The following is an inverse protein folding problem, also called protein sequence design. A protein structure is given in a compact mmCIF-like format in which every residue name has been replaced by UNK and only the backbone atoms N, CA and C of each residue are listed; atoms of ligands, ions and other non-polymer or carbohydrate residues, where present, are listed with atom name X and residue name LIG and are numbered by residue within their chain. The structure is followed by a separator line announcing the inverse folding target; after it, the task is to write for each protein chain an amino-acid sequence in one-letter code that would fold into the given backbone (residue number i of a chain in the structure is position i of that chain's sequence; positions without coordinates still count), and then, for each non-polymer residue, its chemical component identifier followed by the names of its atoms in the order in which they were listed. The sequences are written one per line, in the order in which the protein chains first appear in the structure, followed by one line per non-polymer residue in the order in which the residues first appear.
data_IF_477553533033
#
_entry.id   IF_477553533033
#
_cell.length_a   1.000
_cell.length_b   1.000
_cell.length_c   1.000
_cell.angle_alpha   90.00
_cell.angle_beta   90.00
_cell.angle_gamma   90.00
#
_symmetry.space_group_name_H-M   'P 1'
#
loop_
_entity.id
_entity.type
_entity.pdbx_description
1 polymer ?
#
# COMPACT_ATOMS: atom_id res chain seq x y z
N UNK A 1 23.82 2.82 14.20
CA UNK A 1 24.71 2.00 13.38
C UNK A 1 24.41 1.88 11.87
N UNK A 2 24.64 2.05 10.91
CA UNK A 2 24.43 2.12 9.14
C UNK A 2 24.65 0.33 9.22
N UNK A 3 23.74 0.25 8.58
CA UNK A 3 23.78 -1.29 7.92
C UNK A 3 24.37 -1.08 6.68
N UNK A 4 25.88 -2.12 6.97
CA UNK A 4 26.54 -2.32 5.64
C UNK A 4 25.75 -3.23 4.42
N UNK A 5 25.79 -2.90 3.12
CA UNK A 5 25.20 -3.70 2.25
C UNK A 5 26.84 -4.53 1.53
N UNK A 6 26.20 -5.19 0.98
CA UNK A 6 27.25 -6.06 0.17
C UNK A 6 27.84 -5.01 -0.95
N UNK A 7 28.72 -5.17 -1.27
CA UNK A 7 29.28 -3.99 -2.31
C UNK A 7 28.87 -4.69 -3.80
N UNK A 8 28.53 -3.84 -4.76
CA UNK A 8 28.61 -4.46 -6.31
C UNK A 8 29.28 -5.74 -6.37
N UNK A 9 29.06 -6.44 -7.25
CA UNK A 9 29.87 -7.62 -7.78
C UNK A 9 31.46 -7.02 -8.67
N UNK A 10 32.12 -7.63 -8.10
CA UNK A 10 33.60 -7.05 -9.20
C UNK A 10 33.07 -8.25 -10.06
N UNK A 11 33.60 -8.00 -11.68
CA UNK A 11 32.95 -9.21 -12.36
C UNK A 11 33.75 -9.66 -12.58
N UNK A 12 32.86 -11.25 -12.26
CA UNK A 12 33.12 -12.58 -12.83
C UNK A 12 32.20 -12.75 -13.31
N UNK A 13 31.96 -12.82 -14.44
CA UNK A 13 31.39 -13.29 -15.88
C UNK A 13 31.06 -15.25 -15.33
N UNK A 14 30.19 -14.70 -14.64
CA UNK A 14 29.05 -16.15 -15.26
C UNK A 14 29.02 -16.05 -16.71
N UNK A 15 29.44 -17.33 -17.02
CA UNK A 15 29.32 -17.70 -18.73
C UNK A 15 27.93 -18.07 -19.16
N UNK A 16 27.06 -17.54 -19.42
CA UNK A 16 26.07 -18.08 -20.22
C UNK A 16 26.29 -18.51 -21.67
N UNK A 17 25.86 -19.11 -22.10
CA UNK A 17 25.93 -19.72 -23.75
C UNK A 17 25.28 -18.60 -25.26
N UNK A 18 26.21 -18.36 -25.82
CA UNK A 18 26.21 -17.64 -26.88
C UNK A 18 24.86 -17.68 -27.49
N UNK A 19 23.67 -16.49 -27.72
CA UNK A 19 22.72 -17.45 -28.51
C UNK A 19 22.66 -16.30 -29.91
N UNK A 20 22.88 -16.40 -31.02
CA UNK A 20 22.96 -15.62 -32.04
C UNK A 20 21.72 -14.76 -32.83
N UNK A 21 22.24 -13.83 -33.11
CA UNK A 21 21.26 -12.83 -34.48
C UNK A 21 20.07 -12.60 -34.33
N UNK A 22 19.61 -11.52 -34.45
CA UNK A 22 18.96 -10.87 -35.70
C UNK A 22 18.46 -9.08 -35.77
N UNK A 23 18.93 -8.32 -36.46
CA UNK A 23 18.63 -6.76 -36.37
C UNK A 23 17.05 -6.15 -36.19
N UNK A 24 16.89 -5.00 -36.41
CA UNK A 24 15.75 -4.20 -36.71
C UNK A 24 16.01 -2.24 -36.38
N UNK A 25 15.74 -1.73 -37.59
CA UNK A 25 16.28 -0.51 -37.31
C UNK A 25 15.50 0.63 -36.40
N UNK A 26 16.32 1.91 -36.70
CA UNK A 26 16.24 2.68 -35.39
C UNK A 26 14.32 3.19 -35.96
N UNK A 27 13.75 3.86 -34.67
CA UNK A 27 13.05 5.07 -34.94
C UNK A 27 13.43 6.47 -34.67
N UNK A 28 12.67 7.42 -35.45
CA UNK A 28 13.01 8.48 -35.30
C UNK A 28 12.72 9.49 -33.59
N UNK A 29 12.73 10.78 -34.08
CA UNK A 29 12.52 11.82 -32.76
C UNK A 29 11.33 12.42 -32.70
N UNK A 30 10.54 12.10 -31.53
CA UNK A 30 9.47 13.07 -31.52
C UNK A 30 8.09 12.23 -30.94
N UNK A 31 8.59 12.03 -29.13
CA UNK A 31 7.31 12.12 -28.58
C UNK A 31 8.25 12.66 -27.66
N UNK A 32 7.54 14.18 -26.71
CA UNK A 32 7.61 14.03 -25.27
C UNK A 32 6.50 13.47 -24.31
N UNK A 33 7.30 11.99 -23.38
CA UNK A 33 6.68 11.69 -22.44
C UNK A 33 7.18 11.73 -21.35
N UNK A 34 6.65 11.82 -20.43
CA UNK A 34 7.74 12.12 -19.37
C UNK A 34 8.93 10.90 -18.45
N UNK A 35 9.63 10.98 -19.56
CA UNK A 35 10.72 9.52 -18.99
C UNK A 35 10.87 9.67 -17.88
N UNK A 36 10.90 8.57 -17.21
CA UNK A 36 11.75 8.66 -15.69
C UNK A 36 12.98 7.88 -16.41
N UNK A 37 13.92 9.01 -16.52
CA UNK A 37 15.40 9.06 -17.26
C UNK A 37 16.37 7.59 -17.64
N UNK A 38 16.16 7.26 -18.42
CA UNK A 38 16.51 6.27 -18.83
C UNK A 38 17.96 6.40 -19.12
N UNK A 39 18.92 5.94 -19.00
CA UNK A 39 20.08 6.58 -19.13
C UNK A 39 20.30 6.03 -20.69
N UNK A 40 20.73 7.27 -21.39
CA UNK A 40 20.78 7.55 -23.01
C UNK A 40 22.36 6.93 -22.93
N UNK A 41 22.75 5.03 -23.75
CA UNK A 41 24.19 4.66 -23.66
C UNK A 41 24.08 5.10 -25.31
N UNK A 42 25.02 5.97 -25.59
CA UNK A 42 24.96 6.29 -26.98
C UNK A 42 25.44 4.96 -28.21
N UNK A 43 24.56 4.71 -29.32
CA UNK A 43 24.74 3.95 -29.91
C UNK A 43 26.21 2.55 -30.34
N UNK A 44 27.14 3.77 -30.27
CA UNK A 44 28.48 3.65 -30.86
C UNK A 44 28.92 2.68 -29.53
N UNK A 45 28.61 2.61 -28.28
CA UNK A 45 28.87 1.79 -27.12
C UNK A 45 28.55 0.43 -27.09
N UNK A 46 27.29 0.49 -27.41
CA UNK A 46 26.41 -0.78 -27.83
C UNK A 46 27.12 -1.60 -28.90
N UNK A 47 27.89 -0.82 -30.13
CA UNK A 47 28.79 -1.91 -30.68
C UNK A 47 30.01 -2.37 -30.68
N UNK A 48 30.65 -1.60 -29.68
CA UNK A 48 32.23 -1.80 -29.06
C UNK A 48 31.81 -3.06 -28.10
N UNK A 49 32.34 -4.46 -28.67
CA UNK A 49 32.41 -5.26 -27.13
C UNK A 49 32.86 -4.82 -25.86
N UNK A 50 32.29 -5.54 -24.75
CA UNK A 50 32.75 -5.24 -23.26
C UNK A 50 32.18 -3.93 -22.77
N UNK A 51 31.48 -2.93 -23.87
CA UNK A 51 30.39 -1.31 -23.55
C UNK A 51 30.48 -1.36 -21.60
N UNK A 52 29.29 -2.81 -21.80
CA UNK A 52 28.54 -2.99 -20.51
C UNK A 52 29.85 -3.02 -19.32
N UNK A 53 30.68 -3.86 -19.60
CA UNK A 53 32.00 -4.51 -18.51
C UNK A 53 32.97 -2.79 -18.39
N UNK A 54 33.11 -2.31 -19.53
CA UNK A 54 33.64 -0.49 -19.38
C UNK A 54 32.38 0.35 -18.18
N UNK A 55 31.18 0.34 -18.60
CA UNK A 55 29.99 1.20 -17.45
C UNK A 55 30.48 0.25 -16.04
N UNK A 56 30.19 -0.59 -16.25
CA UNK A 56 30.19 -1.56 -15.01
C UNK A 56 31.54 -1.41 -14.46
N UNK A 57 32.72 -1.24 -14.73
CA UNK A 57 34.05 -0.95 -13.51
C UNK A 57 33.83 1.21 -13.24
N UNK A 58 33.36 1.81 -14.41
CA UNK A 58 33.16 2.84 -14.38
C UNK A 58 32.21 3.04 -12.50
N UNK A 59 30.77 1.87 -12.49
CA UNK A 59 30.23 2.31 -11.76
C UNK A 59 30.91 1.82 -10.39
N UNK A 60 31.20 1.17 -10.31
CA UNK A 60 32.55 0.07 -9.54
C UNK A 60 33.75 1.37 -9.32
N UNK A 61 33.92 1.93 -9.24
CA UNK A 61 34.80 3.08 -9.34
C UNK A 61 34.25 4.63 -8.76
N UNK A 62 32.88 4.59 -8.87
CA UNK A 62 32.22 6.00 -8.06
C UNK A 62 31.69 5.46 -7.11
N UNK A 63 31.62 4.04 -6.42
CA UNK A 63 30.70 2.92 -5.71
C UNK A 63 32.32 3.49 -4.43
N UNK A 64 33.25 3.04 -4.89
CA UNK A 64 34.46 3.46 -4.22
C UNK A 64 34.53 4.30 -3.74
N UNK A 65 34.62 5.28 -4.51
CA UNK A 65 34.46 6.66 -4.48
C UNK A 65 33.27 7.49 -3.24
N UNK A 66 32.34 6.66 -2.97
CA UNK A 66 31.50 6.76 -2.19
C UNK A 66 30.14 7.64 -2.68
N UNK A 67 30.29 7.68 -3.78
CA UNK A 67 29.28 8.73 -4.85
C UNK A 67 27.87 7.55 -4.95
N UNK A 68 27.01 6.95 -3.93
CA UNK A 68 26.04 5.84 -5.11
C UNK A 68 25.01 6.19 -6.00
N UNK A 69 24.96 7.27 -5.88
CA UNK A 69 23.89 8.44 -6.84
C UNK A 69 24.42 7.67 -8.48
N UNK A 70 25.97 8.61 -8.49
CA UNK A 70 26.53 8.36 -9.70
C UNK A 70 27.00 6.86 -9.84
N UNK A 71 26.76 6.14 -8.89
CA UNK A 71 27.43 4.66 -8.96
C UNK A 71 26.15 4.36 -10.26
N UNK A 72 25.11 4.22 -9.31
CA UNK A 72 23.71 4.13 -10.25
C UNK A 72 23.78 4.55 -11.27
N UNK A 73 23.78 5.67 -11.75
CA UNK A 73 23.79 6.07 -13.41
C UNK A 73 24.57 5.18 -14.48
N UNK A 74 25.83 5.13 -13.89
CA UNK A 74 26.74 4.25 -14.59
C UNK A 74 26.50 2.62 -14.72
N UNK A 75 25.62 1.64 -13.68
CA UNK A 75 25.04 0.54 -13.56
C UNK A 75 24.14 0.78 -14.12
N UNK A 76 23.13 1.83 -14.47
CA UNK A 76 22.15 1.40 -15.06
C UNK A 76 22.49 1.94 -16.63
N UNK A 77 23.49 2.95 -17.22
CA UNK A 77 24.20 2.56 -18.33
C UNK A 77 24.26 0.67 -19.01
N UNK A 78 24.80 0.61 -17.58
CA UNK A 78 25.90 -1.08 -17.84
C UNK A 78 24.75 -1.81 -18.37
N UNK A 79 23.45 -1.86 -17.50
CA UNK A 79 22.05 -2.69 -17.54
C UNK A 79 21.27 -2.48 -18.73
N UNK A 80 21.43 -1.14 -19.37
CA UNK A 80 20.35 -1.07 -20.52
C UNK A 80 21.62 -1.92 -21.61
N UNK A 81 22.68 -1.87 -21.70
CA UNK A 81 23.17 -2.93 -22.96
C UNK A 81 23.25 -4.60 -22.09
N UNK A 82 23.24 -4.72 -21.53
CA UNK A 82 23.40 -6.31 -20.95
C UNK A 82 21.87 -6.30 -19.64
N UNK A 83 21.00 -6.05 -20.45
CA UNK A 83 19.36 -6.08 -19.33
C UNK A 83 19.01 -7.59 -19.21
N UNK A 84 19.89 -8.30 -19.22
CA UNK A 84 19.79 -9.94 -18.65
C UNK A 84 20.25 -10.81 -17.88
N UNK A 85 21.83 -9.97 -17.92
CA UNK A 85 22.53 -10.24 -16.57
C UNK A 85 22.16 -10.00 -15.10
N UNK A 86 21.80 -10.36 -14.35
CA UNK A 86 21.48 -10.26 -13.39
C UNK A 86 22.43 -10.04 -12.24
N UNK A 87 23.79 -9.97 -12.74
CA UNK A 87 24.77 -9.41 -11.90
C UNK A 87 24.79 -7.40 -11.99
N UNK A 88 24.51 -7.33 -12.99
CA UNK A 88 23.91 -5.58 -13.52
C UNK A 88 23.00 -5.03 -12.71
N UNK A 89 21.74 -5.76 -12.53
CA UNK A 89 20.75 -5.85 -11.98
C UNK A 89 21.22 -5.53 -10.58
N UNK A 90 21.65 -6.82 -9.90
CA UNK A 90 22.46 -6.55 -8.74
C UNK A 90 23.36 -5.08 -8.26
N UNK A 91 24.74 -4.82 -8.95
CA UNK A 91 24.92 -3.81 -8.92
C UNK A 91 24.06 -2.25 -8.95
N UNK A 92 23.15 -2.34 -9.77
CA UNK A 92 22.47 -0.96 -10.17
C UNK A 92 21.52 -0.86 -8.73
N UNK A 93 20.94 -2.20 -8.32
CA UNK A 93 20.00 -1.95 -7.03
C UNK A 93 20.56 -1.94 -5.92
N UNK A 94 22.14 -2.41 -6.11
CA UNK A 94 22.73 -1.97 -4.62
C UNK A 94 22.82 -0.64 -4.39
N UNK A 95 23.55 -0.19 -5.80
CA UNK A 95 23.69 1.51 -5.27
C UNK A 95 22.30 2.17 -5.43
N UNK A 96 21.55 1.94 -5.68
CA UNK A 96 20.30 2.82 -6.00
C UNK A 96 19.80 2.54 -4.18
N UNK A 97 19.71 1.41 -3.66
CA UNK A 97 19.71 1.37 -2.27
C UNK A 97 20.77 1.60 -1.42
N UNK A 98 21.93 1.73 -1.50
CA UNK A 98 22.77 2.72 -0.72
C UNK A 98 22.20 4.15 -0.89
N UNK A 99 21.83 4.91 -1.73
CA UNK A 99 22.02 5.85 -2.01
C UNK A 99 20.17 6.29 -1.92
N UNK A 100 19.46 5.34 -0.72
CA UNK A 100 17.74 5.00 -0.03
C UNK A 100 16.83 5.40 -1.06
N UNK A 101 17.44 5.20 -2.44
CA UNK A 101 16.10 4.65 -3.48
C UNK A 101 15.86 3.49 -3.27
N UNK A 102 14.79 3.11 -1.95
CA UNK A 102 14.28 1.49 -2.03
C UNK A 102 13.52 0.90 -3.28
N UNK A 103 12.81 2.03 -3.59
CA UNK A 103 11.71 1.53 -4.35
C UNK A 103 11.52 1.13 -5.43
N UNK A 104 12.74 1.91 -6.55
CA UNK A 104 13.42 1.44 -7.48
C UNK A 104 14.45 0.28 -7.37
N UNK A 105 15.08 0.12 -5.82
CA UNK A 105 16.36 -1.11 -5.75
C UNK A 105 15.34 -2.31 -5.76
N UNK A 106 14.26 -1.84 -4.89
CA UNK A 106 13.52 -3.92 -4.42
C UNK A 106 12.77 -4.57 -5.47
N UNK A 107 12.91 -3.78 -6.60
CA UNK A 107 12.67 -4.83 -7.63
C UNK A 107 13.88 -5.75 -8.17
N UNK A 108 14.83 -5.14 -8.58
CA UNK A 108 16.03 -5.27 -9.24
C UNK A 108 16.88 -6.01 -8.18
N UNK A 109 16.84 -6.04 -7.06
CA UNK A 109 17.97 -7.05 -6.07
C UNK A 109 16.88 -7.86 -6.08
N UNK A 110 15.35 -7.98 -5.86
CA UNK A 110 14.68 -9.08 -6.20
C UNK A 110 14.90 -10.12 -7.08
N UNK A 111 14.93 -9.15 -8.89
CA UNK A 111 15.28 -9.98 -9.78
C UNK A 111 16.44 -11.26 -9.22
N UNK A 112 17.65 -10.23 -9.08
CA UNK A 112 19.07 -10.28 -8.77
C UNK A 112 19.02 -11.66 -8.13
N UNK A 113 18.54 -12.06 -6.52
CA UNK A 113 18.49 -13.37 -5.63
C UNK A 113 17.55 -14.18 -6.51
N UNK A 114 16.43 -14.05 -7.19
CA UNK A 114 15.56 -15.53 -8.30
C UNK A 114 16.79 -16.10 -8.83
N UNK A 115 17.35 -15.37 -9.54
CA UNK A 115 19.01 -15.53 -10.34
C UNK A 115 19.97 -16.10 -9.52
N UNK A 116 19.96 -15.97 -8.12
CA UNK A 116 21.29 -16.75 -7.41
C UNK A 116 22.14 -15.43 -7.35
N UNK A 117 21.83 -14.87 -7.21
CA UNK A 117 22.79 -13.48 -7.10
C UNK A 117 23.14 -13.58 -5.51
N UNK A 118 24.79 -14.07 -5.36
CA UNK A 118 24.84 -14.02 -3.59
C UNK A 118 24.94 -12.48 -3.12
N UNK A 119 24.54 -12.41 -2.32
CA UNK A 119 24.51 -11.22 -1.27
C UNK A 119 23.57 -10.31 -1.97
N UNK A 120 22.45 -10.85 -2.67
CA UNK A 120 21.44 -10.02 -3.29
C UNK A 120 19.88 -9.60 -2.46
N UNK A 121 20.08 -11.16 -1.93
CA UNK A 121 18.83 -11.20 -0.32
C UNK A 121 19.47 -10.70 0.37
N UNK A 122 20.47 -10.31 1.03
CA UNK A 122 20.99 -9.60 2.25
C UNK A 122 21.06 -8.59 1.89
N UNK A 123 20.84 -7.87 0.79
CA UNK A 123 21.08 -6.10 0.35
C UNK A 123 19.68 -5.97 0.41
N UNK A 124 18.47 -6.73 -0.30
CA UNK A 124 17.48 -6.21 -0.12
C UNK A 124 16.65 -6.79 1.16
N UNK A 125 17.06 -6.97 1.98
CA UNK A 125 16.57 -7.48 3.70
C UNK A 125 17.46 -6.98 4.55
N UNK A 126 18.49 -5.88 4.08
CA UNK A 126 19.03 -5.17 4.68
C UNK A 126 18.39 -3.86 4.78
N UNK A 127 18.32 -3.67 3.44
CA UNK A 127 17.38 -2.37 2.48
C UNK A 127 16.20 -2.19 3.22
N UNK A 128 15.25 -3.17 3.12
CA UNK A 128 14.04 -3.31 3.86
C UNK A 128 14.13 -2.93 5.25
N UNK A 129 15.22 -3.65 6.05
CA UNK A 129 15.36 -3.24 7.52
C UNK A 129 15.59 -1.96 7.53
N UNK A 130 16.69 -1.52 7.07
CA UNK A 130 16.36 0.44 6.84
C UNK A 130 15.46 1.25 6.99
N UNK A 131 14.84 0.68 5.94
CA UNK A 131 13.11 1.45 5.81
C UNK A 131 11.92 1.19 6.37
N UNK A 132 12.13 0.05 7.75
CA UNK A 132 11.19 -0.53 8.58
C UNK A 132 10.28 -1.44 7.89
N UNK A 133 10.53 -1.84 6.51
CA UNK A 133 9.45 -3.06 6.33
C UNK A 133 10.14 -4.01 6.92
N UNK A 134 9.49 -4.30 7.98
CA UNK A 134 9.51 -5.53 9.19
C UNK A 134 9.67 -6.93 8.04
N UNK A 135 8.24 -6.93 7.84
CA UNK A 135 7.70 -8.22 7.25
C UNK A 135 8.43 -8.46 6.10
N UNK A 136 9.47 -7.55 5.05
CA UNK A 136 10.13 -7.84 4.09
C UNK A 136 11.63 -8.38 4.44
N UNK A 137 12.00 -7.14 5.14
CA UNK A 137 13.33 -7.39 5.89
C UNK A 137 13.58 -8.68 6.51
N UNK A 138 12.79 -9.15 7.25
CA UNK A 138 12.55 -10.89 8.01
C UNK A 138 12.07 -11.66 6.91
N UNK A 139 11.52 -11.57 5.50
CA UNK A 139 11.26 -12.44 4.48
C UNK A 139 13.07 -12.79 3.28
N UNK A 140 13.42 -11.69 3.50
CA UNK A 140 14.76 -11.34 2.53
C UNK A 140 15.94 -12.04 3.00
N UNK A 141 15.88 -11.74 4.24
CA UNK A 141 17.19 -11.87 5.24
C UNK A 141 17.19 -13.58 5.63
N UNK A 142 15.96 -13.82 5.69
CA UNK A 142 15.67 -15.33 6.13
C UNK A 142 16.15 -16.15 5.03
N UNK A 143 15.81 -15.44 3.57
CA UNK A 143 16.33 -16.38 2.36
C UNK A 143 18.28 -16.17 2.57
N UNK A 144 18.62 -14.77 2.79
CA UNK A 144 19.85 -14.45 3.02
C UNK A 144 20.47 -15.52 3.80
N UNK A 145 20.30 -15.92 5.02
CA UNK A 145 20.73 -17.18 5.92
C UNK A 145 20.25 -18.40 5.12
N UNK A 146 19.56 -18.49 4.61
CA UNK A 146 19.29 -19.97 4.12
C UNK A 146 21.17 -20.01 2.81
N UNK A 147 21.10 -18.62 2.27
CA UNK A 147 22.45 -18.89 1.22
C UNK A 147 23.59 -18.96 1.68
N UNK A 148 23.59 -18.37 3.12
CA UNK A 148 24.98 -18.28 3.98
C UNK A 148 24.76 -18.36 5.70
N UNK A 149 24.51 -19.77 5.86
CA UNK A 149 24.25 -19.84 7.49
C UNK A 149 25.80 -19.15 8.69
N UNK A 150 26.73 -19.14 8.03
CA UNK A 150 27.81 -18.99 8.92
C UNK A 150 27.74 -17.41 9.22
N UNK A 151 27.30 -16.57 8.18
CA UNK A 151 27.59 -14.94 8.41
C UNK A 151 26.77 -14.26 9.85
N UNK A 152 27.29 -13.98 10.20
CA UNK A 152 27.46 -13.38 11.43
C UNK A 152 26.20 -12.77 11.48
N UNK A 153 27.12 -10.75 9.88
CA UNK A 153 26.06 -10.03 9.76
C UNK A 153 24.48 -10.18 9.14
N UNK A 154 24.40 -11.21 8.64
CA UNK A 154 23.10 -12.39 8.37
C UNK A 154 22.16 -12.01 9.21
N UNK A 155 23.02 -12.82 10.53
CA UNK A 155 22.30 -13.11 11.50
C UNK A 155 21.50 -11.90 12.29
N UNK A 156 22.44 -11.48 12.66
CA UNK A 156 22.11 -9.53 13.19
C UNK A 156 21.31 -9.04 12.86
N UNK A 157 21.48 -9.15 11.48
CA UNK A 157 20.35 -7.99 10.92
C UNK A 157 18.78 -8.86 10.91
N UNK A 158 19.07 -10.12 10.75
CA UNK A 158 17.74 -10.65 10.95
C UNK A 158 16.87 -11.27 12.11
N UNK A 159 17.92 -11.01 13.07
CA UNK A 159 17.19 -10.78 14.85
C UNK A 159 16.84 -9.48 14.90
N UNK A 160 17.17 -7.65 14.08
CA UNK A 160 16.76 -6.82 14.32
C UNK A 160 15.10 -6.52 13.35
N UNK A 161 15.56 -7.48 12.15
CA UNK A 161 14.22 -6.87 11.50
C UNK A 161 12.77 -8.28 12.28
N UNK A 162 13.17 -9.25 13.09
CA UNK A 162 12.09 -9.93 14.08
C UNK A 162 12.05 -9.04 15.08
N UNK A 163 12.99 -8.18 15.94
CA UNK A 163 12.46 -7.15 16.88
C UNK A 163 11.87 -5.94 16.42
N UNK A 164 12.04 -5.49 14.87
CA UNK A 164 11.05 -4.74 14.38
C UNK A 164 10.04 -5.33 13.92
N UNK A 165 9.70 -6.60 13.68
CA UNK A 165 8.00 -6.94 13.19
C UNK A 165 7.40 -7.46 14.53
N UNK A 166 7.94 -7.75 15.70
CA UNK A 166 7.61 -7.66 17.07
C UNK A 166 6.80 -6.71 17.53
N UNK A 167 8.08 -5.36 17.09
CA UNK A 167 7.50 -4.01 17.63
C UNK A 167 5.88 -3.86 17.24
N UNK A 168 6.13 -3.70 15.98
CA UNK A 168 4.77 -3.51 14.52
C UNK A 168 3.98 -3.81 15.08
N UNK A 169 3.75 -4.98 15.65
CA UNK A 169 2.79 -6.39 15.92
C UNK A 169 2.52 -5.53 17.66
N UNK A 170 3.27 -5.35 18.40
CA UNK A 170 2.12 -4.70 19.74
C UNK A 170 1.94 -3.62 19.34
N UNK A 171 2.51 -2.50 18.48
CA UNK A 171 2.04 -1.40 18.69
C UNK A 171 0.54 -1.32 17.65
N UNK A 172 0.18 -2.10 16.91
CA UNK A 172 -0.82 -2.43 16.10
C UNK A 172 -2.12 -3.12 17.03
N UNK A 173 -1.49 -4.29 18.20
CA UNK A 173 -2.34 -4.87 18.83
C UNK A 173 -3.09 -3.85 20.14
N UNK A 174 -2.20 -2.71 20.61
CA UNK A 174 -2.33 -1.54 21.23
C UNK A 174 -2.89 -0.68 20.56
N UNK A 175 -2.91 -0.35 19.54
CA UNK A 175 -4.22 0.31 18.72
C UNK A 175 -5.44 0.18 18.36
N UNK A 176 -5.52 -1.40 18.42
CA UNK A 176 -6.70 -2.04 18.33
C UNK A 176 -7.46 -2.08 19.30
N UNK A 177 -7.19 -2.62 20.79
CA UNK A 177 -7.03 -2.39 21.87
C UNK A 177 -7.56 -1.14 22.55
N UNK A 178 -7.14 0.11 22.12
CA UNK A 178 -7.49 1.13 22.88
C UNK A 178 -8.76 1.60 21.72
N UNK A 179 -8.96 1.30 20.51
CA UNK A 179 -9.90 1.57 19.36
C UNK A 179 -11.63 0.31 19.82
N UNK A 180 -11.23 -0.62 20.81
CA UNK A 180 -12.03 -1.18 21.05
C UNK A 180 -12.51 -0.96 21.98
N UNK A 181 -11.61 -0.11 23.25
CA UNK A 181 -11.90 0.31 24.29
C UNK A 181 -13.03 1.73 24.33
N UNK A 182 -12.67 2.46 22.84
CA UNK A 182 -13.38 3.26 22.81
C UNK A 182 -14.74 3.42 22.42
N UNK A 183 -14.65 2.50 21.65
CA UNK A 183 -16.21 2.01 20.96
C UNK A 183 -17.46 1.15 22.14
N UNK A 184 -16.66 0.52 23.21
CA UNK A 184 -17.39 -0.03 24.55
C UNK A 184 -17.90 1.03 25.49
N UNK A 185 -17.01 2.07 25.15
CA UNK A 185 -17.14 3.36 26.15
C UNK A 185 -18.51 4.22 25.61
N UNK A 186 -17.97 4.15 24.71
CA UNK A 186 -18.77 4.75 23.23
C UNK A 186 -20.25 4.54 23.48
N UNK A 187 -20.41 3.39 23.66
CA UNK A 187 -21.67 2.53 23.65
C UNK A 187 -22.52 2.23 25.31
N UNK A 188 -21.46 2.24 26.01
CA UNK A 188 -22.23 1.81 27.04
C UNK A 188 -22.74 3.51 27.35
N UNK A 189 -21.89 4.82 26.89
CA UNK A 189 -22.26 6.14 27.16
C UNK A 189 -24.38 6.32 26.28
N UNK A 190 -24.25 5.75 25.08
CA UNK A 190 -24.86 5.31 24.39
C UNK A 190 -26.53 4.70 25.06
N UNK A 191 -26.54 3.74 25.46
CA UNK A 191 -26.90 3.03 26.11
C UNK A 191 -27.62 3.26 27.82
N UNK A 192 -26.95 4.82 28.34
CA UNK A 192 -27.24 5.39 29.34
C UNK A 192 -27.69 6.38 29.12
N UNK A 193 -27.42 6.95 27.66
CA UNK A 193 -28.85 8.10 27.24
C UNK A 193 -30.22 7.80 26.89
N UNK A 194 -29.92 6.27 26.19
CA UNK A 194 -31.28 5.93 26.01
C UNK A 194 -32.39 5.28 26.99
N UNK A 195 -31.46 4.60 28.18
CA UNK A 195 -32.31 4.69 29.57
C UNK A 195 -32.89 5.77 30.44
N UNK A 196 -31.83 7.35 29.83
CA UNK A 196 -32.48 8.44 30.72
C UNK A 196 -33.61 9.03 29.97
N UNK A 197 -33.40 8.55 28.40
CA UNK A 197 -34.81 9.33 27.48
C UNK A 197 -35.94 8.31 28.01
N UNK A 198 -35.84 7.35 28.17
CA UNK A 198 -37.19 6.48 28.34
C UNK A 198 -37.85 6.82 29.84
N UNK A 199 -36.19 7.21 30.98
CA UNK A 199 -37.07 7.58 32.29
C UNK A 199 -38.07 9.24 32.34
N UNK A 200 -37.04 9.63 31.06
CA UNK A 200 -38.03 11.34 31.47
C UNK A 200 -39.59 10.62 30.57
N UNK A 201 -39.47 10.02 28.93
CA UNK A 201 -40.96 9.97 28.46
C UNK A 201 -41.75 9.01 29.61
N UNK A 202 -41.71 8.28 30.59
CA UNK A 202 -42.22 7.24 31.41
C UNK A 202 -42.75 8.86 32.30
N UNK A 203 -41.83 9.51 32.75
CA UNK A 203 -42.09 10.99 33.70
C UNK A 203 -43.38 11.93 33.28
N UNK A 204 -43.32 12.09 31.99
CA UNK A 204 -44.18 12.73 30.83
C UNK A 204 -45.67 12.61 30.92
N UNK A 205 -45.43 10.61 30.40
CA UNK A 205 -46.58 10.45 30.48
C UNK A 205 -47.81 10.10 31.62
N UNK A 206 -46.69 10.02 33.58
CA UNK A 206 -47.23 10.20 34.62
C UNK A 206 -47.63 11.11 34.64
N UNK A 207 -47.27 12.41 34.33
CA UNK A 207 -47.45 14.17 34.59
C UNK A 207 -48.79 14.34 33.78
N UNK A 208 -48.85 13.88 32.33
CA UNK A 208 -49.80 13.81 31.27
C UNK A 208 -51.20 13.14 31.80
N UNK A 209 -51.16 11.79 32.51
CA UNK A 209 -51.96 10.92 33.16
C UNK A 209 -52.48 11.96 34.49
N UNK A 210 -51.56 12.15 35.43
CA UNK A 210 -52.25 12.77 36.43
C UNK A 210 -52.98 14.13 36.26
N UNK A 211 -52.82 15.46 35.01
CA UNK A 211 -53.52 16.25 34.63
C UNK A 211 -54.70 16.08 33.84
N UNK A 212 -55.49 14.68 33.79
CA UNK A 212 -56.29 13.85 32.91
C UNK A 212 -57.23 13.56 33.80
N UNK A 213 -56.87 13.83 35.06
CA UNK A 213 -57.54 13.43 36.34
C UNK A 213 -58.60 13.76 37.28
N UNK A 214 -58.23 15.23 36.43
CA UNK A 214 -58.86 16.84 37.16
C UNK A 214 -59.97 17.12 36.21
N UNK A 215 -61.16 16.17 36.31
CA UNK A 215 -62.06 16.79 35.44
C UNK A 215 -62.58 18.45 34.65
N UNK A 216 -62.73 18.65 33.39
CA UNK A 216 -63.31 19.97 33.49
C UNK A 216 -64.51 19.08 32.44
N UNK A 217 -66.06 19.31 33.04
CA UNK A 217 -67.28 18.96 32.27
C UNK A 217 -67.34 19.13 31.08
N UNK A 218 -67.70 17.80 29.98
CA UNK A 218 -68.07 18.29 28.53
C UNK A 218 -69.16 19.11 28.31
N UNK A 219 -68.42 20.03 27.71
CA UNK A 219 -69.50 21.01 26.88
C UNK A 219 -69.92 20.28 25.58
N UNK A 220 -70.76 20.00 24.47
CA UNK A 220 -70.85 19.43 23.65
C UNK A 220 -70.41 20.62 22.55
N UNK A 221 -69.89 19.30 21.52
CA UNK A 221 -69.11 20.70 20.20
C UNK A 221 -70.22 20.69 19.03
N UNK A 222 -70.39 21.53 18.72
CA UNK A 222 -70.30 21.56 17.27
C UNK A 222 -69.56 21.28 16.45
N UNK A 223 -69.54 20.16 15.15
CA UNK A 223 -68.96 20.17 13.81
C UNK A 223 -68.23 20.92 13.14
N UNK A 224 -66.54 20.80 12.60
CA UNK A 224 -66.85 21.46 11.46
C UNK A 224 -65.13 20.25 10.95
N UNK A 225 -65.37 19.96 10.50
CA UNK A 225 -64.79 18.95 9.21
C UNK A 225 -63.62 19.31 8.64
N UNK A 226 -62.41 19.31 9.17
CA UNK A 226 -61.07 20.26 8.71
C UNK A 226 -59.88 19.19 8.37
N UNK A 227 -59.43 18.60 7.35
CA UNK A 227 -58.39 17.69 7.35
C UNK A 227 -57.51 18.28 7.58
N UNK A 228 -56.63 18.00 8.94
CA UNK A 228 -55.08 18.95 9.39
C UNK A 228 -53.95 18.09 8.71
N UNK A 229 -53.46 18.12 7.86
CA UNK A 229 -52.14 17.29 7.58
C UNK A 229 -51.60 17.51 8.54
N UNK A 230 -50.62 16.33 8.66
CA UNK A 230 -49.32 16.31 10.54
C UNK A 230 -48.54 17.32 10.07
N UNK A 231 -47.96 18.29 11.53
CA UNK A 231 -47.40 19.12 11.42
C UNK A 231 -45.55 18.70 11.10
N UNK A 232 -45.08 19.75 10.19
CA UNK A 232 -43.82 19.82 9.98
C UNK A 232 -42.66 19.81 10.73
N UNK A 233 -42.01 19.39 10.92
CA UNK A 233 -40.93 18.55 12.12
C UNK A 233 -40.09 20.21 12.06
N UNK A 234 -39.90 20.84 13.18
CA UNK A 234 -39.30 22.34 13.05
C UNK A 234 -37.87 22.25 13.25
N UNK A 235 -37.47 21.22 13.00
CA UNK A 235 -36.10 20.36 13.13
C UNK A 235 -35.08 20.23 11.79
N UNK A 236 -34.37 20.88 11.01
CA UNK A 236 -33.85 20.99 9.71
C UNK A 236 -33.71 19.57 9.62
N UNK A 237 -32.39 18.86 10.16
CA UNK A 237 -31.74 17.86 10.61
C UNK A 237 -32.52 16.22 9.82
N UNK A 238 -33.91 17.05 11.36
CA UNK A 238 -34.96 15.17 11.04
C UNK A 238 -35.92 15.55 9.44
N UNK A 239 -35.99 16.68 8.77
CA UNK A 239 -36.24 16.80 7.66
C UNK A 239 -35.46 16.28 6.29
N UNK A 240 -34.15 15.99 7.00
CA UNK A 240 -33.17 15.59 5.70
C UNK A 240 -32.86 13.96 6.01
N UNK A 241 -32.99 13.77 7.02
CA UNK A 241 -33.11 11.83 7.61
C UNK A 241 -34.47 11.77 6.78
N UNK A 242 -35.57 12.49 7.11
CA UNK A 242 -36.89 11.55 6.72
C UNK A 242 -36.86 11.20 4.59
N UNK A 243 -36.30 12.22 3.92
CA UNK A 243 -35.45 12.44 2.97
C UNK A 243 -34.82 11.62 2.51
N UNK A 244 -33.65 11.15 2.95
CA UNK A 244 -33.03 10.07 2.83
C UNK A 244 -33.35 9.12 3.04
N UNK A 245 -34.51 8.44 3.82
CA UNK A 245 -34.65 7.43 4.16
C UNK A 245 -36.25 6.91 3.18
N UNK A 246 -36.92 8.01 2.73
CA UNK A 246 -37.80 8.12 1.07
C UNK A 246 -36.69 7.69 0.19
N UNK A 247 -35.63 8.64 -0.09
CA UNK A 247 -35.40 7.75 -1.42
C UNK A 247 -34.83 6.44 -0.93
N UNK A 248 -33.96 5.71 -0.28
CA UNK A 248 -33.43 4.89 -0.17
C UNK A 248 -34.62 3.93 0.05
N UNK A 249 -35.76 3.86 0.29
CA UNK A 249 -37.03 3.13 -0.01
C UNK A 249 -37.03 2.81 -1.52
N UNK A 250 -37.05 4.09 -1.98
CA UNK A 250 -38.05 4.96 -3.68
C UNK A 250 -36.69 3.93 -4.36
N UNK A 251 -35.61 3.49 -4.30
CA UNK A 251 -34.16 2.85 -4.84
C UNK A 251 -34.40 1.41 -4.88
N UNK A 252 -34.77 1.28 -3.28
CA UNK A 252 -35.05 -0.06 -3.11
C UNK A 252 -36.25 -1.03 -3.54
N UNK A 253 -37.21 -0.44 -4.40
CA UNK A 253 -38.05 -0.62 -4.81
C UNK A 253 -37.78 -0.47 -7.30
N UNK A 254 -36.98 -1.87 -6.78
CA UNK A 254 -36.18 -2.11 -8.17
C UNK A 254 -37.64 -2.75 -9.04
N UNK A 255 -37.40 -2.20 -10.37
CA UNK A 255 -38.37 -2.43 -11.26
C UNK A 255 -38.17 -4.07 -12.00
N UNK A 256 -39.50 -4.38 -12.07
CA UNK A 256 -39.63 -5.63 -12.17
C UNK A 256 -38.91 -6.14 -14.08
N UNK A 257 -37.81 -6.84 -13.45
CA UNK A 257 -37.18 -7.26 -14.94
C UNK A 257 -37.99 -8.04 -15.83
N UNK A 258 -38.35 -7.31 -17.11
CA UNK A 258 -38.89 -7.88 -18.29
C UNK A 258 -37.72 -8.95 -18.56
N UNK A 259 -38.62 -10.13 -18.76
CA UNK A 259 -37.97 -11.35 -19.30
C UNK A 259 -37.37 -11.02 -20.50
N UNK A 260 -35.79 -10.60 -20.67
CA UNK A 260 -35.67 -10.88 -22.10
C UNK A 260 -35.85 -12.70 -22.86
N UNK A 261 -36.70 -12.57 -23.89
CA UNK A 261 -36.52 -13.73 -24.57
C UNK A 261 -35.24 -13.67 -25.48
N UNK A 262 -34.44 -14.89 -24.57
CA UNK A 262 -33.19 -15.30 -25.10
C UNK A 262 -33.55 -15.98 -26.47
N UNK A 263 -33.34 -15.30 -28.03
CA UNK A 263 -33.14 -16.50 -28.99
C UNK A 263 -32.11 -17.03 -29.19
N UNK A 264 -31.88 -18.38 -28.94
CA UNK A 264 -30.63 -19.44 -29.07
C UNK A 264 -30.38 -18.88 -30.69
N UNK A 265 -29.55 -18.61 -30.95
CA UNK A 265 -28.64 -18.63 -31.96
C UNK A 265 -27.81 -20.18 -32.13
N UNK A 266 -27.61 -20.88 -32.57
CA UNK A 266 -26.86 -22.21 -32.68
C UNK A 266 -26.14 -21.90 -34.00
#
# INVERSE_FOLDING_TARGET
MLLALVPPAQAQSVRLPAGSSAGSPAPAPGAARSEAVRPHVPWWQRWIPGGERRLARRGLGLWKEKKPAEAARAFAEAATLDPKDPVRLYDLGTSLAAGKNLKQAAPLLARASRAGVRGAAYNLGTAALESGQAPQAVRWLRRALLEDPSSPEVKRNYELALRLLEKHKKDQKKKRDKKNQQKNDEKKQQDQQKQQEQKQRQQQKQRQGAKAGATPTPTPAPSQAGRRKPPKPANPLFGALERAERRARKAMRTPVPRKRQVEEDW
#
